data_IF_741047611749
#
_entry.id   IF_741047611749
#
_cell.length_a   1.000
_cell.length_b   1.000
_cell.length_c   1.000
_cell.angle_alpha   90.00
_cell.angle_beta   90.00
_cell.angle_gamma   90.00
#
_symmetry.space_group_name_H-M   'P 1'
#
loop_
_entity.id
_entity.type
_entity.pdbx_description
1 polymer ?
#
# COMPACT_ATOMS: atom_id res chain seq x y z
N UNK A 1 -14.71 34.23 -10.25
CA UNK A 1 -14.85 32.52 -9.61
C UNK A 1 -14.30 31.56 -9.91
N UNK A 2 -14.54 30.99 -7.95
CA UNK A 2 -13.53 30.50 -7.99
C UNK A 2 -14.23 28.87 -8.22
N UNK A 3 -13.13 28.21 -8.86
CA UNK A 3 -13.32 26.31 -8.64
C UNK A 3 -13.12 25.76 -7.46
N UNK A 4 -14.69 25.72 -6.83
CA UNK A 4 -15.19 25.03 -5.60
C UNK A 4 -14.89 23.80 -6.27
N UNK A 5 -13.42 23.14 -6.56
CA UNK A 5 -12.99 21.64 -6.26
C UNK A 5 -13.62 21.45 -4.35
N UNK A 6 -14.87 20.67 -4.63
CA UNK A 6 -15.08 19.92 -3.71
C UNK A 6 -14.26 18.54 -3.58
N UNK A 7 -13.25 19.36 -2.68
CA UNK A 7 -12.55 18.12 -1.89
C UNK A 7 -12.80 17.43 -0.82
N UNK A 8 -13.06 15.65 -0.50
CA UNK A 8 -13.49 15.42 0.34
C UNK A 8 -12.18 15.18 1.22
N UNK A 9 -11.35 15.23 2.06
CA UNK A 9 -10.09 15.13 2.69
C UNK A 9 -10.13 14.08 3.60
N UNK A 10 -11.80 13.76 4.35
CA UNK A 10 -12.09 12.59 4.84
C UNK A 10 -12.27 11.65 4.43
N UNK A 11 -12.75 11.83 3.24
CA UNK A 11 -12.63 10.89 2.19
C UNK A 11 -11.90 10.42 1.62
N UNK A 12 -10.82 11.10 1.29
CA UNK A 12 -9.34 10.32 0.69
C UNK A 12 -8.59 9.81 1.97
N UNK A 13 -8.64 10.25 3.15
CA UNK A 13 -8.03 10.05 4.46
C UNK A 13 -8.40 8.13 4.44
N UNK A 14 -10.11 8.35 4.42
CA UNK A 14 -10.40 7.12 4.66
C UNK A 14 -10.41 6.16 3.60
N UNK A 15 -10.29 6.00 2.07
CA UNK A 15 -9.58 5.31 0.94
C UNK A 15 -7.92 4.80 1.57
N UNK A 16 -7.24 6.06 1.71
CA UNK A 16 -5.67 5.45 2.54
C UNK A 16 -5.75 4.78 3.50
N UNK A 17 -6.66 5.05 4.52
CA UNK A 17 -6.74 3.71 5.90
C UNK A 17 -7.04 2.59 4.87
N UNK A 18 -8.47 2.06 4.20
CA UNK A 18 -8.44 1.23 3.35
C UNK A 18 -6.82 0.55 3.09
N UNK A 19 -6.66 1.31 1.97
CA UNK A 19 -5.13 0.89 1.30
C UNK A 19 -4.53 0.08 2.27
N UNK A 20 -3.70 0.76 3.18
CA UNK A 20 -3.54 0.45 4.52
C UNK A 20 -3.76 -1.18 5.22
N UNK A 21 -4.92 -1.09 5.53
CA UNK A 21 -5.70 -2.48 5.65
C UNK A 21 -5.69 -3.48 4.90
N UNK A 22 -5.55 -3.17 3.85
CA UNK A 22 -5.39 -4.28 2.74
C UNK A 22 -4.02 -4.85 2.62
N UNK A 23 -2.62 -3.70 2.78
CA UNK A 23 -1.70 -4.33 2.81
C UNK A 23 -1.59 -5.10 4.07
N UNK A 24 -1.94 -5.02 4.92
CA UNK A 24 -1.73 -5.10 6.30
C UNK A 24 -2.11 -7.12 6.58
N UNK A 25 -3.28 -6.95 5.59
CA UNK A 25 -3.81 -8.56 5.30
C UNK A 25 -3.40 -9.15 4.67
N UNK A 26 -2.62 -8.69 3.31
CA UNK A 26 -1.72 -8.91 2.70
C UNK A 26 -0.53 -9.53 3.35
N UNK A 27 -0.10 -9.10 3.88
CA UNK A 27 1.15 -9.33 4.63
C UNK A 27 0.82 -10.30 5.89
N UNK A 28 -0.32 -10.53 6.68
CA UNK A 28 -0.87 -11.02 7.35
C UNK A 28 -0.96 -12.50 6.87
N UNK A 29 -1.60 -12.78 5.39
CA UNK A 29 -2.14 -13.70 4.67
C UNK A 29 -1.14 -14.69 4.02
N UNK A 30 -0.63 -13.51 3.08
CA UNK A 30 0.44 -14.12 1.75
C UNK A 30 1.69 -14.67 2.15
N UNK A 31 2.32 -14.10 3.06
CA UNK A 31 3.37 -14.42 3.79
C UNK A 31 3.97 -15.66 4.30
N UNK A 32 2.62 -16.05 5.63
CA UNK A 32 2.66 -16.91 5.89
C UNK A 32 2.51 -18.20 5.39
N UNK A 33 1.32 -18.01 4.24
CA UNK A 33 1.07 -19.36 3.48
C UNK A 33 2.23 -19.36 2.43
N UNK A 34 2.95 -18.77 1.85
CA UNK A 34 3.97 -18.88 1.38
C UNK A 34 5.11 -20.02 2.52
N UNK A 35 5.35 -19.90 3.50
CA UNK A 35 6.13 -19.97 4.04
C UNK A 35 5.91 -21.39 4.49
N UNK A 36 4.33 -21.50 4.14
CA UNK A 36 3.80 -23.07 4.49
C UNK A 36 3.83 -23.87 3.17
N UNK A 37 3.73 -23.65 1.86
CA UNK A 37 3.85 -23.95 0.62
C UNK A 37 5.50 -24.63 0.90
N UNK A 38 6.78 -23.29 0.90
CA UNK A 38 7.81 -23.77 0.78
C UNK A 38 7.82 -25.15 2.09
N UNK A 39 8.11 -25.11 3.19
CA UNK A 39 7.56 -26.09 4.28
C UNK A 39 7.10 -27.31 3.92
N UNK A 40 6.15 -27.25 3.42
CA UNK A 40 5.25 -28.75 3.05
C UNK A 40 5.72 -29.39 1.28
N UNK A 41 6.82 -28.80 0.60
CA UNK A 41 7.46 -28.89 -0.42
C UNK A 41 8.78 -29.14 -0.28
N UNK A 42 9.51 -29.12 0.99
CA UNK A 42 10.70 -29.20 0.82
C UNK A 42 10.97 -30.27 1.40
N UNK A 43 12.08 -30.93 0.69
CA UNK A 43 12.95 -32.10 0.21
C UNK A 43 11.78 -33.34 -0.25
N UNK A 44 10.23 -32.90 -1.05
CA UNK A 44 9.62 -33.62 -1.87
C UNK A 44 10.27 -33.60 -3.47
N UNK A 45 10.60 -32.64 -3.77
CA UNK A 45 11.78 -32.61 -5.15
C UNK A 45 13.15 -32.43 -5.14
N UNK A 46 13.61 -33.11 -5.58
CA UNK A 46 15.41 -32.97 -5.92
C UNK A 46 15.99 -32.11 -7.14
N UNK A 47 16.78 -32.00 -6.90
CA UNK A 47 17.80 -31.77 -8.29
C UNK A 47 17.27 -30.35 -9.18
N UNK A 48 17.05 -30.30 -10.26
CA UNK A 48 16.24 -29.34 -10.56
C UNK A 48 15.06 -28.73 -10.75
N UNK A 49 14.25 -29.88 -10.22
CA UNK A 49 12.29 -29.55 -9.67
C UNK A 49 12.72 -28.84 -8.76
N UNK A 50 13.46 -29.28 -7.43
CA UNK A 50 14.17 -28.00 -6.11
C UNK A 50 14.32 -26.43 -6.53
N UNK A 51 15.40 -26.72 -7.10
CA UNK A 51 15.82 -25.24 -7.60
C UNK A 51 14.60 -24.89 -8.50
N UNK A 52 14.00 -25.17 -9.48
CA UNK A 52 13.04 -24.31 -10.07
C UNK A 52 11.90 -23.51 -9.42
N UNK A 53 11.32 -24.59 -8.27
CA UNK A 53 10.29 -24.31 -7.20
C UNK A 53 11.21 -23.17 -6.15
N UNK A 54 12.34 -23.28 -5.49
CA UNK A 54 12.98 -22.52 -5.02
C UNK A 54 13.05 -20.82 -5.24
N UNK A 55 13.33 -20.75 -6.85
CA UNK A 55 13.06 -19.42 -7.77
C UNK A 55 12.08 -19.00 -8.02
N UNK A 56 10.52 -19.90 -8.06
CA UNK A 56 9.57 -19.63 -7.80
C UNK A 56 8.83 -19.27 -6.63
N UNK A 57 9.18 -19.83 -5.74
CA UNK A 57 8.89 -19.19 -3.99
C UNK A 57 9.70 -17.97 -3.99
N UNK A 58 11.09 -17.42 -4.27
CA UNK A 58 11.56 -16.40 -3.78
C UNK A 58 11.00 -15.35 -5.15
N UNK A 59 10.75 -15.19 -6.48
CA UNK A 59 9.92 -14.41 -6.87
C UNK A 59 8.89 -14.03 -6.22
N UNK A 60 7.63 -15.08 -6.25
CA UNK A 60 6.58 -14.44 -5.63
C UNK A 60 6.93 -13.67 -4.29
N UNK A 61 7.53 -14.23 -3.35
CA UNK A 61 8.14 -13.41 -1.95
C UNK A 61 8.60 -12.11 -2.97
N UNK A 62 9.36 -11.88 -3.49
CA UNK A 62 9.74 -10.27 -3.94
C UNK A 62 8.55 -9.72 -4.91
N UNK A 63 7.91 -10.60 -5.33
CA UNK A 63 6.53 -9.26 -5.74
C UNK A 63 5.61 -9.20 -4.71
N UNK A 64 5.16 -10.13 -3.82
CA UNK A 64 4.53 -9.42 -2.35
C UNK A 64 5.11 -8.46 -1.79
N UNK A 65 6.03 -8.53 -1.63
CA UNK A 65 7.03 -7.25 -1.12
C UNK A 65 7.12 -5.86 -1.34
N UNK A 66 7.11 -6.16 -2.97
CA UNK A 66 6.97 -4.76 -4.30
C UNK A 66 5.26 -4.28 -3.98
N UNK A 67 4.48 -5.09 -3.79
CA UNK A 67 3.16 -5.03 -3.80
C UNK A 67 3.25 -3.73 -2.62
N UNK A 68 3.07 -4.62 -1.42
CA UNK A 68 3.53 -4.30 0.01
C UNK A 68 3.60 -2.59 0.01
N UNK A 69 5.13 -2.51 -0.83
CA UNK A 69 5.72 -1.37 -0.81
C UNK A 69 5.04 -0.27 -1.62
N UNK A 70 4.18 -0.74 -2.63
CA UNK A 70 3.49 0.31 -3.41
C UNK A 70 2.21 0.54 -2.73
N UNK A 71 1.67 -0.12 -2.17
CA UNK A 71 0.25 0.14 -1.45
C UNK A 71 0.54 0.93 0.00
N UNK A 72 1.49 1.12 0.65
CA UNK A 72 2.72 1.58 1.30
C UNK A 72 2.79 3.17 0.59
N UNK A 73 3.44 3.34 -0.10
CA UNK A 73 3.77 4.50 -1.14
C UNK A 73 2.48 5.76 -1.69
N UNK A 74 1.36 4.53 -2.14
CA UNK A 74 0.05 4.99 -1.86
C UNK A 74 -0.77 5.67 -1.18
N UNK A 75 -0.51 4.66 0.33
CA UNK A 75 -1.02 5.46 1.47
C UNK A 75 -0.82 6.49 2.08
N UNK A 76 0.66 7.02 1.81
CA UNK A 76 1.30 8.21 2.63
C UNK A 76 1.33 9.18 1.57
N UNK A 77 1.29 9.03 0.02
CA UNK A 77 0.60 9.82 -1.02
C UNK A 77 -0.68 10.58 -0.73
N UNK A 78 -1.62 9.99 -0.45
CA UNK A 78 -2.60 9.99 -0.33
C UNK A 78 -3.32 11.07 1.21
N UNK A 79 -2.27 10.57 2.10
CA UNK A 79 -2.41 11.45 3.77
C UNK A 79 -1.72 12.59 3.55
N UNK A 80 -0.78 12.46 2.84
CA UNK A 80 0.22 13.74 2.03
C UNK A 80 -0.65 14.64 1.33
N UNK A 81 -1.72 14.51 0.03
CA UNK A 81 -2.05 14.83 -0.36
C UNK A 81 -3.02 15.71 0.08
N UNK A 82 -4.29 15.06 1.48
CA UNK A 82 -5.13 15.48 1.91
C UNK A 82 -4.81 16.75 2.78
N UNK A 83 -3.79 16.73 3.26
CA UNK A 83 -2.66 17.52 4.55
C UNK A 83 -2.68 18.82 3.38
N UNK A 84 -1.89 18.75 2.33
CA UNK A 84 -1.74 19.86 1.46
C UNK A 84 -3.35 20.55 1.05
N UNK A 85 -3.98 19.87 0.94
CA UNK A 85 -5.50 20.70 0.47
C UNK A 85 -5.74 20.97 1.85
N UNK A 86 -5.64 20.65 3.06
CA UNK A 86 -6.49 21.68 4.30
C UNK A 86 -5.73 22.43 4.89
N UNK A 87 -3.95 22.33 4.32
CA UNK A 87 -3.02 23.71 4.15
C UNK A 87 -3.83 24.93 3.59
N UNK A 88 -3.99 24.24 2.07
CA UNK A 88 -4.35 25.24 1.04
C UNK A 88 -5.81 25.80 1.67
N UNK A 89 -5.96 25.31 1.89
CA UNK A 89 -7.83 26.15 2.41
C UNK A 89 -7.70 27.06 3.75
N UNK A 90 -6.44 26.32 4.44
CA UNK A 90 -6.09 27.64 5.93
C UNK A 90 -5.91 28.30 5.64
N UNK A 91 -4.41 28.46 4.34
CA UNK A 91 -4.23 29.95 4.05
C UNK A 91 -5.18 30.45 3.05
N UNK A 92 -5.95 30.04 2.09
CA UNK A 92 -7.15 30.46 1.22
C UNK A 92 -7.51 31.65 2.48
N UNK A 93 -8.20 30.64 3.25
CA UNK A 93 -9.08 31.37 4.58
C UNK A 93 -8.30 32.34 5.30
N UNK A 94 -7.41 32.90 5.66
CA UNK A 94 -6.80 34.03 6.31
C UNK A 94 -6.23 34.72 5.42
N UNK A 95 -5.83 34.62 4.18
CA UNK A 95 -5.98 35.54 3.27
C UNK A 95 -6.99 36.58 3.16
N UNK A 96 -8.37 35.88 3.15
CA UNK A 96 -9.96 36.59 3.29
C UNK A 96 -10.01 37.09 4.48
N UNK A 97 -9.41 36.60 5.57
CA UNK A 97 -9.90 37.27 6.52
C UNK A 97 -8.99 38.14 6.98
N UNK A 98 -7.64 38.40 6.30
CA UNK A 98 -7.28 39.65 6.32
C UNK A 98 -7.29 41.07 5.88
N UNK A 99 -8.49 40.87 4.62
CA UNK A 99 -9.08 41.70 4.12
C UNK A 99 -10.44 42.67 5.30
#
# INVERSE_FOLDING_TARGET
>A
MSINYEYDTAAIRAQARRIKLCRDKLAQDATPRLRTVQNLLEGEFLGCAANALDQRLEKERAELKLLEGEMQLLYVGLMRYADALEEADRQAAEALAGQ
#
